data_IF_110471399527
#
_entry.id   IF_110471399527
#
_cell.length_a   1.000
_cell.length_b   1.000
_cell.length_c   1.000
_cell.angle_alpha   90.00
_cell.angle_beta   90.00
_cell.angle_gamma   90.00
#
_symmetry.space_group_name_H-M   'P 1'
#
loop_
_entity.id
_entity.type
_entity.pdbx_description
1 polymer ?
#
# COMPACT_ATOMS: atom_id res chain seq x y z
N UNK A 1 13.90 -55.49 86.26
CA UNK A 1 14.55 -54.52 85.21
C UNK A 1 13.43 -55.51 84.22
N UNK A 2 12.92 -54.57 83.48
CA UNK A 2 11.99 -54.95 82.22
C UNK A 2 11.02 -54.18 81.99
N UNK A 3 11.28 -52.87 81.21
CA UNK A 3 10.90 -51.72 81.01
C UNK A 3 9.33 -51.86 79.82
N UNK A 4 8.53 -51.38 79.77
CA UNK A 4 7.45 -51.17 79.06
C UNK A 4 7.48 -50.31 77.78
N UNK A 5 7.31 -50.67 76.69
CA UNK A 5 7.29 -50.26 75.83
C UNK A 5 6.02 -50.54 74.98
N UNK A 6 4.85 -50.06 75.17
CA UNK A 6 3.83 -49.91 74.00
C UNK A 6 3.86 -49.52 73.44
N UNK A 7 4.03 -49.50 72.21
CA UNK A 7 3.87 -48.55 70.62
C UNK A 7 2.42 -48.25 70.24
N UNK A 8 2.06 -46.67 70.67
CA UNK A 8 1.19 -46.03 70.24
C UNK A 8 1.41 -45.80 69.10
N UNK A 9 0.24 -46.32 67.68
CA UNK A 9 0.32 -45.90 66.67
C UNK A 9 -0.44 -44.46 66.34
N UNK A 10 0.55 -43.46 65.83
CA UNK A 10 -1.20 -42.45 65.53
C UNK A 10 -1.11 -42.37 64.36
N UNK A 11 -3.38 -42.55 64.12
CA UNK A 11 -3.61 -42.67 63.24
C UNK A 11 -3.76 -41.67 62.37
N UNK A 12 -2.58 -41.05 61.45
CA UNK A 12 -2.63 -39.85 60.72
C UNK A 12 -3.81 -39.73 59.61
N UNK A 13 -4.78 -39.75 59.52
CA UNK A 13 -5.96 -39.21 58.61
C UNK A 13 -5.30 -37.83 57.64
N UNK A 14 -5.00 -38.72 56.74
CA UNK A 14 -4.39 -38.13 55.32
C UNK A 14 -5.53 -37.38 54.23
N UNK A 15 -5.67 -36.06 54.92
CA UNK A 15 -6.79 -35.35 54.50
C UNK A 15 -6.33 -35.43 52.81
N UNK A 16 -6.80 -36.24 51.74
CA UNK A 16 -6.70 -36.44 50.08
C UNK A 16 -6.80 -34.74 49.97
N UNK A 17 -6.43 -33.93 49.68
CA UNK A 17 -6.55 -32.62 49.08
C UNK A 17 -7.33 -33.07 47.54
N UNK A 18 -8.52 -32.97 47.17
CA UNK A 18 -9.21 -32.53 45.87
C UNK A 18 -8.55 -31.50 45.50
N UNK A 19 -8.15 -32.85 43.87
CA UNK A 19 -7.02 -31.89 42.58
C UNK A 19 -8.34 -31.89 42.55
N UNK A 20 -8.82 -30.23 41.83
CA UNK A 20 -9.52 -29.50 40.95
C UNK A 20 -8.74 -29.69 39.96
N UNK A 21 -9.64 -30.87 38.76
CA UNK A 21 -9.05 -31.31 37.07
C UNK A 21 -9.70 -29.96 36.73
N UNK A 22 -9.19 -29.20 35.54
CA UNK A 22 -9.85 -28.64 34.57
C UNK A 22 -10.94 -28.89 34.11
N UNK A 23 -12.37 -28.15 33.96
CA UNK A 23 -12.98 -28.68 33.39
C UNK A 23 -12.84 -28.75 31.62
N UNK A 24 -13.58 -29.51 30.98
CA UNK A 24 -13.36 -29.26 29.31
C UNK A 24 -14.06 -28.23 28.57
N UNK A 25 -15.27 -27.60 29.71
CA UNK A 25 -16.12 -26.62 29.33
C UNK A 25 -14.95 -25.26 29.56
N UNK A 26 -14.63 -25.30 30.34
CA UNK A 26 -13.40 -24.15 30.61
C UNK A 26 -12.33 -23.69 29.83
N UNK A 27 -11.69 -24.87 29.12
CA UNK A 27 -10.96 -24.68 27.95
C UNK A 27 -11.74 -24.48 26.61
N UNK A 28 -12.61 -24.97 26.70
CA UNK A 28 -13.75 -25.00 25.40
C UNK A 28 -14.46 -22.99 24.98
N UNK A 29 -14.54 -22.49 26.48
CA UNK A 29 -14.94 -21.30 26.39
C UNK A 29 -14.03 -20.25 26.02
N UNK A 30 -12.81 -20.74 26.49
CA UNK A 30 -11.32 -20.13 26.17
C UNK A 30 -11.33 -19.74 25.09
N UNK A 31 -11.16 -21.14 24.70
CA UNK A 31 -10.82 -21.25 23.12
C UNK A 31 -12.26 -20.52 21.90
N UNK A 32 -13.51 -20.44 22.64
CA UNK A 32 -14.53 -19.61 21.70
C UNK A 32 -13.67 -17.76 21.62
N UNK A 33 -13.68 -17.23 22.80
CA UNK A 33 -13.28 -16.46 23.21
C UNK A 33 -11.92 -15.65 22.15
N UNK A 34 -11.04 -16.41 22.21
CA UNK A 34 -9.72 -16.51 21.54
C UNK A 34 -10.14 -16.21 19.89
N UNK A 35 -11.16 -16.97 19.76
CA UNK A 35 -11.23 -17.25 18.28
C UNK A 35 -12.37 -16.11 17.46
N UNK A 36 -12.96 -15.64 18.68
CA UNK A 36 -14.15 -15.04 18.64
C UNK A 36 -13.22 -13.68 18.45
N UNK A 37 -12.57 -12.98 19.25
CA UNK A 37 -11.90 -11.96 19.44
C UNK A 37 -10.24 -11.64 18.08
N UNK A 38 -9.82 -12.74 17.36
CA UNK A 38 -9.26 -12.89 16.30
C UNK A 38 -10.08 -12.96 15.21
N UNK A 39 -11.38 -13.47 15.17
CA UNK A 39 -11.79 -12.87 13.73
C UNK A 39 -12.23 -11.08 13.58
N UNK A 40 -12.52 -10.59 15.11
CA UNK A 40 -12.56 -8.76 14.59
C UNK A 40 -11.47 -8.40 14.35
N UNK A 41 -10.17 -8.61 15.21
CA UNK A 41 -9.13 -8.14 14.67
C UNK A 41 -8.07 -8.53 13.17
N UNK A 42 -8.45 -10.00 13.08
CA UNK A 42 -8.25 -9.90 11.67
C UNK A 42 -8.54 -8.76 10.40
N UNK A 43 -9.97 -8.58 10.58
CA UNK A 43 -10.35 -8.04 9.57
C UNK A 43 -10.56 -6.25 10.04
N UNK A 44 -9.77 -5.94 10.84
CA UNK A 44 -9.59 -4.48 10.85
C UNK A 44 -8.31 -4.09 10.14
N UNK A 45 -7.14 -5.13 10.49
CA UNK A 45 -5.46 -4.94 9.68
C UNK A 45 -5.60 -4.98 8.29
N UNK A 46 -6.66 -5.42 7.51
CA UNK A 46 -6.78 -5.90 6.26
C UNK A 46 -6.49 -4.78 5.72
N UNK A 47 -7.87 -4.07 6.09
CA UNK A 47 -8.64 -2.72 4.93
C UNK A 47 -7.86 -1.36 5.24
N UNK A 48 -7.02 -1.17 6.14
CA UNK A 48 -6.47 0.15 6.47
C UNK A 48 -4.80 0.15 5.71
N UNK A 49 -4.56 -1.38 5.41
CA UNK A 49 -3.06 -1.60 4.25
C UNK A 49 -3.89 -1.06 2.68
N UNK A 50 -4.98 -1.45 2.34
CA UNK A 50 -5.63 -0.71 0.64
C UNK A 50 -5.41 0.47 0.63
N UNK A 51 -5.76 1.13 1.43
CA UNK A 51 -5.81 3.02 1.30
C UNK A 51 -4.24 3.13 1.12
N UNK A 52 -3.22 3.10 2.20
CA UNK A 52 -1.79 3.59 2.12
C UNK A 52 -1.78 2.77 0.94
N UNK A 53 -1.46 1.55 0.58
CA UNK A 53 -1.05 1.09 -0.89
C UNK A 53 -1.73 1.78 -1.98
N UNK A 54 -2.95 2.01 -2.19
CA UNK A 54 -3.36 2.63 -3.44
C UNK A 54 -2.68 4.28 -3.33
N UNK A 55 -3.00 5.17 -1.67
CA UNK A 55 -2.14 6.39 -1.83
C UNK A 55 -0.56 6.37 -2.15
N UNK A 56 0.12 5.29 -1.61
CA UNK A 56 1.14 4.71 -1.71
C UNK A 56 1.78 4.86 -3.68
N UNK A 57 0.81 3.72 -3.78
CA UNK A 57 1.04 4.11 -5.55
C UNK A 57 0.69 5.27 -6.56
N UNK A 58 -0.62 5.65 -6.41
CA UNK A 58 -0.16 7.23 -6.61
C UNK A 58 0.97 8.35 -6.67
N UNK A 59 1.26 8.28 -5.52
CA UNK A 59 2.78 9.09 -5.41
C UNK A 59 3.46 8.44 -5.94
N UNK A 60 3.67 7.19 -5.84
CA UNK A 60 4.52 6.85 -7.41
C UNK A 60 4.38 7.03 -8.71
N UNK A 61 3.39 7.14 -9.29
CA UNK A 61 2.68 7.46 -10.47
C UNK A 61 3.04 8.36 -10.59
N UNK A 62 2.90 9.52 -9.65
CA UNK A 62 3.41 10.65 -10.28
C UNK A 62 5.03 11.31 -10.23
N UNK A 63 5.28 10.27 -9.11
CA UNK A 63 7.01 10.59 -9.76
C UNK A 63 7.46 10.23 -11.09
N UNK A 64 6.46 8.86 -11.28
CA UNK A 64 7.19 8.63 -12.64
C UNK A 64 6.76 9.49 -13.69
N UNK A 65 5.05 10.55 -13.82
CA UNK A 65 5.02 11.24 -14.60
C UNK A 65 6.29 12.30 -14.31
N UNK A 66 6.50 13.23 -13.39
CA UNK A 66 7.43 13.61 -13.38
C UNK A 66 9.03 13.79 -14.06
N UNK A 67 9.21 12.57 -14.04
CA UNK A 67 10.40 12.35 -14.55
C UNK A 67 10.05 11.66 -16.27
N UNK A 68 9.02 11.52 -16.48
CA UNK A 68 8.97 11.50 -18.13
C UNK A 68 8.77 13.05 -18.42
N UNK A 69 7.68 13.94 -17.47
CA UNK A 69 8.23 15.35 -18.23
C UNK A 69 9.57 15.80 -18.01
N UNK A 70 10.52 15.71 -17.19
CA UNK A 70 11.78 15.51 -17.52
C UNK A 70 12.69 15.41 -18.71
N UNK A 71 12.12 14.31 -18.90
CA UNK A 71 12.77 13.46 -20.37
C UNK A 71 12.44 14.02 -21.81
N UNK A 72 10.92 14.40 -21.73
CA UNK A 72 10.25 15.46 -22.75
C UNK A 72 11.25 17.09 -22.49
N UNK A 73 11.44 17.19 -21.59
CA UNK A 73 12.53 18.44 -21.76
C UNK A 73 13.55 18.39 -22.84
N UNK A 74 14.49 17.27 -22.64
CA UNK A 74 15.80 16.48 -23.32
C UNK A 74 15.97 16.06 -24.31
N UNK A 75 14.71 15.26 -24.76
CA UNK A 75 14.45 15.08 -25.91
C UNK A 75 13.37 15.74 -27.00
N UNK A 76 12.35 16.07 -26.40
CA UNK A 76 11.36 16.66 -26.81
C UNK A 76 9.96 15.38 -27.79
N UNK A 77 10.66 14.24 -26.80
CA UNK A 77 9.50 13.52 -26.89
C UNK A 77 9.44 12.84 -25.97
N UNK A 78 8.28 11.89 -25.32
CA UNK A 78 8.37 10.91 -24.33
C UNK A 78 9.00 9.81 -24.88
N UNK A 79 9.67 8.88 -23.81
CA UNK A 79 10.25 7.48 -24.23
C UNK A 79 8.98 6.64 -25.22
N UNK A 80 9.62 5.90 -26.03
CA UNK A 80 8.81 4.73 -27.12
C UNK A 80 8.59 3.81 -26.14
N UNK A 81 7.40 2.33 -26.51
CA UNK A 81 6.85 1.99 -26.15
C UNK A 81 8.23 0.27 -25.64
N UNK A 82 9.60 0.63 -26.56
CA UNK A 82 10.21 -0.57 -26.36
C UNK A 82 11.36 0.15 -25.54
N UNK A 83 11.72 1.42 -25.07
CA UNK A 83 12.52 1.85 -24.20
C UNK A 83 11.40 2.09 -23.49
N UNK A 84 10.69 1.92 -22.85
CA UNK A 84 9.75 2.05 -21.57
C UNK A 84 10.01 2.92 -20.73
N UNK A 85 9.44 2.58 -19.40
CA UNK A 85 9.80 3.15 -18.36
C UNK A 85 11.14 2.88 -17.67
N UNK A 86 11.95 2.04 -18.07
CA UNK A 86 13.34 1.77 -17.99
C UNK A 86 14.55 2.86 -18.78
N UNK A 87 14.03 3.43 -19.29
CA UNK A 87 14.81 4.68 -19.77
C UNK A 87 15.02 5.43 -18.79
N UNK A 88 14.16 5.93 -17.90
CA UNK A 88 14.08 6.68 -16.54
C UNK A 88 15.34 6.55 -15.57
N UNK A 89 15.85 5.26 -15.64
CA UNK A 89 16.78 4.56 -14.81
C UNK A 89 17.86 3.99 -15.22
N UNK A 90 17.92 3.41 -16.06
CA UNK A 90 18.45 2.75 -16.75
C UNK A 90 19.33 2.78 -18.53
N UNK A 91 20.20 4.08 -18.45
CA UNK A 91 20.75 4.61 -20.01
C UNK A 91 20.79 3.16 -21.00
N UNK A 92 20.80 2.04 -20.67
CA UNK A 92 21.10 0.67 -21.59
C UNK A 92 19.92 0.99 -22.35
N UNK A 93 18.83 0.96 -21.84
CA UNK A 93 17.33 0.90 -22.87
C UNK A 93 16.76 2.07 -23.45
N UNK A 94 17.83 2.98 -23.54
CA UNK A 94 17.54 4.67 -24.19
C UNK A 94 17.61 3.85 -25.67
N UNK A 95 17.04 4.37 -26.75
CA UNK A 95 17.16 4.47 -28.40
C UNK A 95 18.65 4.48 -29.02
N UNK A 96 19.11 3.49 -29.24
CA UNK A 96 20.50 3.58 -30.13
C UNK A 96 20.52 5.08 -31.21
N UNK A 97 19.33 5.67 -31.46
CA UNK A 97 19.29 6.74 -32.50
C UNK A 97 19.13 8.31 -31.78
N UNK A 98 18.66 7.67 -30.50
CA UNK A 98 18.99 8.58 -29.61
C UNK A 98 20.13 9.43 -28.75
N UNK A 99 20.44 10.84 -28.30
CA UNK A 99 21.51 11.46 -28.34
C UNK A 99 22.28 10.80 -26.91
N UNK A 100 22.70 9.74 -26.47
CA UNK A 100 23.11 9.63 -25.09
C UNK A 100 23.98 10.85 -24.39
N UNK A 101 24.31 11.79 -24.71
CA UNK A 101 25.28 13.06 -23.88
C UNK A 101 24.47 13.57 -23.43
N UNK A 102 23.12 13.52 -23.89
CA UNK A 102 21.71 14.68 -23.09
C UNK A 102 20.99 13.20 -21.90
N UNK A 103 21.13 12.38 -22.01
CA UNK A 103 20.92 11.25 -20.92
C UNK A 103 21.05 11.63 -19.59
N UNK A 104 20.39 11.76 -18.23
CA UNK A 104 20.88 11.79 -17.45
C UNK A 104 19.90 10.96 -16.65
N UNK A 105 19.87 10.73 -15.16
CA UNK A 105 19.05 9.86 -14.48
C UNK A 105 18.14 10.40 -13.96
N UNK A 106 16.76 10.31 -14.26
CA UNK A 106 15.34 11.20 -14.08
C UNK A 106 14.78 10.81 -13.16
N UNK A 107 15.40 9.29 -12.71
CA UNK A 107 14.85 8.91 -11.12
C UNK A 107 15.80 8.74 -10.65
N UNK A 108 15.71 8.96 -8.72
CA UNK A 108 16.61 8.46 -8.19
C UNK A 108 16.46 6.99 -7.69
N UNK A 109 15.76 6.74 -7.44
CA UNK A 109 15.22 5.20 -6.89
C UNK A 109 14.46 4.54 -8.03
N UNK A 110 14.85 3.27 -8.41
CA UNK A 110 14.42 2.38 -9.68
C UNK A 110 12.83 2.18 -9.07
N UNK A 111 11.83 2.30 -9.56
CA UNK A 111 10.89 1.83 -9.32
C UNK A 111 10.37 0.48 -10.40
N UNK A 112 10.48 -0.31 -10.58
CA UNK A 112 10.22 -1.18 -11.56
C UNK A 112 9.05 -1.62 -11.44
N UNK A 113 8.19 -1.70 -10.30
CA UNK A 113 6.81 -2.33 -10.03
C UNK A 113 6.40 -1.58 -8.90
N UNK A 114 4.86 -2.10 -8.91
CA UNK A 114 4.07 -1.36 -8.42
C UNK A 114 4.11 -1.75 -6.68
N UNK A 115 3.28 -1.43 -5.64
CA UNK A 115 2.97 -1.99 -4.06
C UNK A 115 2.86 -3.51 -4.47
N UNK A 116 1.77 -3.80 -5.41
CA UNK A 116 1.53 -5.07 -5.73
C UNK A 116 2.74 -5.69 -6.05
N UNK A 117 3.84 -5.51 -6.60
CA UNK A 117 4.42 -6.25 -7.48
C UNK A 117 4.54 -6.93 -8.76
N UNK A 118 3.12 -5.71 -9.43
CA UNK A 118 2.76 -5.99 -11.19
C UNK A 118 3.88 -5.27 -11.60
N UNK A 119 3.60 -4.85 -12.70
CA UNK A 119 4.76 -3.93 -14.12
C UNK A 119 3.56 -2.29 -13.92
N UNK A 120 4.37 -1.69 -14.30
CA UNK A 120 4.07 -0.62 -14.44
C UNK A 120 3.00 -0.65 -15.87
N UNK A 121 2.03 -0.40 -16.03
CA UNK A 121 1.61 -0.21 -17.81
C UNK A 121 1.99 1.36 -17.95
N UNK A 122 2.47 1.10 -19.05
CA UNK A 122 2.70 2.63 -20.08
C UNK A 122 3.02 2.38 -21.61
N UNK A 123 1.95 3.45 -22.12
CA UNK A 123 2.14 3.73 -23.54
C UNK A 123 2.59 5.10 -23.95
N UNK A 124 3.23 5.24 -24.92
CA UNK A 124 4.13 6.87 -25.07
C UNK A 124 3.59 6.99 -26.64
N UNK A 125 3.46 5.99 -27.64
CA UNK A 125 3.28 6.14 -28.92
C UNK A 125 1.64 6.55 -29.34
N UNK A 126 1.02 5.56 -28.97
CA UNK A 126 -1.07 5.82 -29.42
C UNK A 126 -1.43 5.72 -27.82
N UNK A 127 -1.43 6.70 -27.32
CA UNK A 127 -2.14 6.82 -25.62
C UNK A 127 -3.90 6.63 -26.50
N UNK A 128 -4.63 5.54 -25.41
CA UNK A 128 -5.87 5.61 -25.67
C UNK A 128 -6.62 6.61 -24.96
N UNK A 129 -6.34 6.79 -23.44
CA UNK A 129 -6.91 7.52 -22.67
C UNK A 129 -6.29 9.35 -22.12
N UNK A 130 -5.14 9.23 -22.30
CA UNK A 130 -4.03 10.25 -21.85
C UNK A 130 -3.57 11.22 -23.03
N UNK A 131 -4.11 12.36 -23.18
CA UNK A 131 -3.29 13.25 -24.41
C UNK A 131 -1.97 13.23 -24.76
N UNK A 132 -1.20 12.38 -24.12
CA UNK A 132 0.48 12.59 -24.07
C UNK A 132 0.85 10.94 -24.02
N UNK A 133 1.08 10.75 -22.98
CA UNK A 133 0.61 9.09 -22.35
C UNK A 133 -0.01 8.00 -21.38
N UNK A 134 -0.16 7.09 -21.77
CA UNK A 134 -0.99 6.39 -20.68
C UNK A 134 0.11 5.85 -19.72
N UNK A 135 0.05 5.98 -18.72
CA UNK A 135 1.09 5.51 -17.59
C UNK A 135 -0.51 4.86 -16.48
N UNK A 136 -0.40 3.50 -16.11
CA UNK A 136 -1.09 2.87 -14.84
C UNK A 136 -0.51 1.60 -14.31
N UNK A 137 -1.18 1.39 -12.89
CA UNK A 137 -0.99 -0.09 -12.35
C UNK A 137 -1.67 -0.42 -12.63
N UNK A 138 -2.02 -1.71 -12.60
CA UNK A 138 -3.06 -3.05 -12.66
C UNK A 138 -3.33 -3.08 -10.74
N UNK A 139 -3.11 -2.20 -9.98
CA UNK A 139 -4.01 -2.27 -8.64
C UNK A 139 -3.91 -3.70 -8.00
N UNK A 140 -4.67 -4.01 -6.77
CA UNK A 140 -4.63 -4.75 -5.62
C UNK A 140 -4.56 -6.32 -6.71
N UNK A 141 -5.39 -6.56 -7.91
CA UNK A 141 -5.61 -7.47 -8.56
C UNK A 141 -4.89 -8.35 -9.14
N UNK A 142 -4.02 -7.12 -10.30
CA UNK A 142 -3.07 -7.11 -10.91
C UNK A 142 -3.84 -7.87 -12.67
N UNK A 143 -5.31 -7.37 -12.76
CA UNK A 143 -5.28 -7.40 -14.17
C UNK A 143 -5.65 -6.55 -14.86
N UNK A 144 -4.92 -5.72 -16.30
CA UNK A 144 -5.65 -4.58 -16.96
C UNK A 144 -7.08 -4.59 -16.95
N UNK A 145 -7.56 -3.34 -17.62
CA UNK A 145 -8.42 -2.78 -17.61
C UNK A 145 -10.05 -3.22 -16.24
N UNK A 146 -9.34 -3.02 -15.61
CA UNK A 146 -10.25 -3.25 -14.20
C UNK A 146 -10.64 -1.83 -13.39
N UNK A 147 -11.73 -2.22 -12.41
CA UNK A 147 -12.14 -0.84 -11.78
C UNK A 147 -11.03 -0.58 -10.66
N UNK A 148 -10.30 -1.50 -10.60
CA UNK A 148 -9.20 -0.87 -9.33
C UNK A 148 -7.85 -0.58 -10.17
N UNK A 149 -8.02 -0.17 -11.56
CA UNK A 149 -6.72 0.29 -11.99
C UNK A 149 -6.04 1.47 -11.40
N UNK A 150 -4.90 1.86 -11.11
CA UNK A 150 -4.74 2.76 -10.95
C UNK A 150 -4.17 3.91 -11.84
N UNK A 151 -4.96 4.73 -12.95
CA UNK A 151 -4.20 5.67 -13.60
C UNK A 151 -3.96 7.22 -13.71
N UNK A 152 -3.14 7.71 -14.18
CA UNK A 152 -2.33 9.05 -14.46
C UNK A 152 -3.30 9.72 -14.66
N UNK A 153 -4.16 9.48 -15.81
CA UNK A 153 -4.90 10.62 -16.74
C UNK A 153 -6.24 10.57 -15.69
N UNK A 154 -7.00 9.97 -15.12
CA UNK A 154 -8.31 10.07 -13.82
C UNK A 154 -8.49 10.91 -13.14
N UNK A 155 -6.84 11.39 -12.47
CA UNK A 155 -6.87 11.91 -10.99
C UNK A 155 -7.20 13.73 -11.24
N UNK A 156 -7.72 14.17 -12.22
CA UNK A 156 -8.18 15.41 -12.79
C UNK A 156 -9.44 15.35 -12.24
N UNK A 157 -10.37 14.15 -11.74
CA UNK A 157 -11.74 14.26 -11.24
C UNK A 157 -11.86 14.81 -10.00
N UNK A 158 -10.94 14.19 -9.73
CA UNK A 158 -11.15 14.24 -7.79
C UNK A 158 -10.57 15.08 -7.20
N UNK A 159 -9.88 16.37 -7.76
CA UNK A 159 -10.01 17.46 -7.03
C UNK A 159 -10.87 18.87 -6.62
N UNK A 160 -12.71 18.01 -6.88
CA UNK A 160 -13.96 18.05 -6.37
C UNK A 160 -13.60 18.35 -4.99
N UNK A 161 -12.63 18.75 -4.28
CA UNK A 161 -12.39 18.81 -3.25
C UNK A 161 -12.23 20.08 -2.26
N UNK A 162 -13.48 20.55 -2.25
CA UNK A 162 -14.26 21.71 -1.54
C UNK A 162 -13.68 22.65 -1.18
N UNK A 163 -13.44 24.02 -1.98
CA UNK A 163 -12.82 25.31 -1.93
C UNK A 163 -14.02 25.93 -1.75
N UNK A 164 -14.94 25.49 -0.57
CA UNK A 164 -16.19 26.64 -0.42
C UNK A 164 -15.49 27.93 0.63
N UNK A 165 -14.55 28.13 0.38
CA UNK A 165 -14.08 29.36 1.24
C UNK A 165 -13.73 30.76 0.43
N UNK A 166 -14.62 31.38 -0.23
CA UNK A 166 -13.11 32.50 -0.86
C UNK A 166 -14.38 33.40 -2.17
N UNK A 167 -16.00 32.95 -2.04
CA UNK A 167 -16.62 34.10 -3.00
C UNK A 167 -17.48 35.96 -2.11
N UNK A 168 -16.67 35.69 -0.72
CA UNK A 168 -17.14 37.10 -0.21
C UNK A 168 -16.24 38.20 -0.45
N UNK A 169 -15.45 38.48 -1.50
CA UNK A 169 -14.47 39.54 -1.79
C UNK A 169 -15.31 40.90 -2.41
N UNK A 170 -15.74 41.52 -1.46
CA UNK A 170 -16.64 43.10 -2.12
C UNK A 170 -15.98 43.40 -2.71
N UNK A 171 -16.43 43.71 -4.40
CA UNK A 171 -15.49 44.37 -5.43
C UNK A 171 -14.89 45.31 -4.70
N UNK A 172 -13.67 45.82 -5.61
CA UNK A 172 -13.36 47.37 -5.35
C UNK A 172 -14.36 48.87 -5.72
N UNK A 173 -13.89 49.66 -4.78
CA UNK A 173 -15.18 50.72 -5.87
C UNK A 173 -14.53 51.01 -6.47
N UNK A 174 -15.18 51.28 -7.52
CA UNK A 174 -15.19 51.73 -9.04
C UNK A 174 -15.16 53.09 -9.13
N UNK A 175 -13.63 54.08 -8.37
CA UNK A 175 -13.79 55.59 -8.84
C UNK A 175 -13.46 55.65 -10.67
N UNK A 176 -14.23 55.95 -11.17
CA UNK A 176 -14.31 56.60 -12.73
C UNK A 176 -13.50 58.19 -12.47
N UNK A 177 -13.14 58.01 -13.82
CA UNK A 177 -12.02 58.89 -14.40
C UNK A 177 -12.20 60.60 -13.31
#
# INVERSE_FOLDING_TARGET
MKASCELRRPNGRVRLARRSGFTLIEVLIVIAIILALGAIVGVAVFQRRDTADIDMTKIQLKQIGDALDLFYLDYRRYPNDDEGLAVLWDKEQLDPDADETKWQKYMKEPLPRDVWNNEWGYRGEEPEHGDKYDLWSNGPDGEEDTEDDITAWDQASDDEFGDDLGSDLPAPPSDGP
#
